data_IF_761455769212
#
_entry.id   IF_761455769212
#
_cell.length_a   1.000
_cell.length_b   1.000
_cell.length_c   1.000
_cell.angle_alpha   90.00
_cell.angle_beta   90.00
_cell.angle_gamma   90.00
#
_symmetry.space_group_name_H-M   'P 1'
#
loop_
_entity.id
_entity.type
_entity.pdbx_description
1 polymer ?
#
# COMPACT_ATOMS: atom_id res chain seq x y z
N UNK A 1 22.95 16.05 29.70
CA UNK A 1 23.55 17.14 28.21
C UNK A 1 24.78 15.77 27.30
N UNK A 2 24.19 14.98 26.85
CA UNK A 2 25.02 14.49 25.95
C UNK A 2 25.98 15.22 24.84
N UNK A 3 27.23 14.72 24.89
CA UNK A 3 28.41 15.90 23.91
C UNK A 3 27.45 15.41 22.58
N UNK A 4 27.62 16.22 21.65
CA UNK A 4 27.81 15.82 20.42
C UNK A 4 28.72 14.71 19.97
N UNK A 5 28.10 14.24 18.56
CA UNK A 5 28.78 13.07 18.25
C UNK A 5 30.48 13.70 17.90
N UNK A 6 30.30 14.58 16.95
CA UNK A 6 31.59 15.29 17.36
C UNK A 6 33.01 15.24 18.04
N UNK A 7 31.88 15.62 19.38
CA UNK A 7 32.44 16.40 20.32
C UNK A 7 33.41 15.17 20.84
N UNK A 8 33.28 13.37 21.21
CA UNK A 8 33.60 12.53 22.04
C UNK A 8 34.49 12.15 21.08
N UNK A 9 34.32 12.10 19.56
CA UNK A 9 35.87 11.58 18.41
C UNK A 9 36.50 12.76 18.64
N UNK A 10 36.31 13.95 19.04
CA UNK A 10 37.48 14.92 19.16
C UNK A 10 38.26 15.04 20.06
N UNK A 11 37.30 14.41 21.54
CA UNK A 11 38.07 14.31 22.79
C UNK A 11 39.11 13.02 22.42
N UNK A 12 38.40 11.90 22.23
CA UNK A 12 39.47 10.64 21.95
C UNK A 12 40.96 11.26 20.91
N UNK A 13 40.51 11.64 19.70
CA UNK A 13 41.72 12.55 19.29
C UNK A 13 42.94 13.38 19.50
N UNK A 14 42.23 14.43 20.70
CA UNK A 14 42.64 15.40 21.51
C UNK A 14 43.32 15.10 22.64
N UNK A 15 42.98 13.66 23.24
CA UNK A 15 43.50 13.01 23.88
C UNK A 15 44.96 12.38 23.38
N UNK A 16 44.85 11.92 22.53
CA UNK A 16 45.93 11.07 21.79
C UNK A 16 47.18 12.06 21.16
N UNK A 17 46.44 13.33 20.83
CA UNK A 17 47.52 14.33 20.61
C UNK A 17 48.19 15.00 21.26
N UNK A 18 47.26 15.09 22.51
CA UNK A 18 48.39 15.53 23.69
C UNK A 18 49.00 14.50 24.32
N UNK A 19 48.62 13.07 24.16
CA UNK A 19 50.14 12.62 24.31
C UNK A 19 51.33 12.60 23.54
N UNK A 20 51.28 12.87 22.22
CA UNK A 20 52.53 12.90 21.33
C UNK A 20 53.52 14.49 22.12
N UNK A 21 54.73 13.80 21.97
CA UNK A 21 56.04 14.95 21.89
C UNK A 21 55.72 16.03 20.60
N UNK A 22 56.33 17.54 20.88
CA UNK A 22 55.90 17.49 19.77
C UNK A 22 56.84 17.34 18.23
N UNK A 23 57.95 16.98 18.57
CA UNK A 23 58.95 16.24 17.25
C UNK A 23 57.52 15.02 16.96
N UNK A 24 57.17 14.24 17.88
CA UNK A 24 56.22 13.02 16.88
C UNK A 24 55.04 14.37 16.19
N UNK A 25 54.36 14.97 16.81
CA UNK A 25 53.61 15.92 16.05
C UNK A 25 53.74 16.31 15.00
N UNK A 26 54.64 16.62 14.86
CA UNK A 26 55.79 17.33 13.54
C UNK A 26 55.99 16.72 12.36
N UNK A 27 56.39 15.07 12.79
CA UNK A 27 56.36 13.90 12.36
C UNK A 27 55.10 13.61 11.60
N UNK A 28 53.80 13.60 12.69
CA UNK A 28 53.31 12.73 12.67
C UNK A 28 51.75 13.84 11.64
N UNK A 29 52.07 14.62 11.35
CA UNK A 29 51.14 16.52 10.56
C UNK A 29 51.83 16.45 9.09
N UNK A 30 53.42 15.51 8.76
CA UNK A 30 54.26 15.63 8.17
C UNK A 30 53.87 14.78 7.33
N UNK A 31 53.39 13.18 7.56
CA UNK A 31 53.32 11.79 7.14
C UNK A 31 51.78 11.41 6.62
N UNK A 32 52.07 11.32 5.15
CA UNK A 32 50.89 9.95 4.76
C UNK A 32 50.36 8.92 4.36
N UNK A 33 49.84 8.48 4.08
CA UNK A 33 49.76 7.62 3.14
C UNK A 33 50.49 6.55 2.07
N UNK A 34 50.51 7.72 1.55
CA UNK A 34 51.47 7.36 0.42
C UNK A 34 53.29 7.60 0.88
N UNK A 35 53.40 8.41 1.62
CA UNK A 35 55.02 8.07 2.51
C UNK A 35 55.05 6.97 3.24
N UNK A 36 53.85 6.48 3.48
CA UNK A 36 53.87 4.84 4.66
C UNK A 36 54.40 3.95 3.70
N UNK A 37 53.57 4.18 2.70
CA UNK A 37 54.08 3.18 0.94
C UNK A 37 55.28 3.53 0.72
N UNK A 38 55.57 4.65 0.42
CA UNK A 38 57.18 4.87 -0.12
C UNK A 38 58.25 3.98 0.80
N UNK A 39 58.02 3.94 2.52
CA UNK A 39 59.05 4.25 3.23
C UNK A 39 58.60 1.96 3.15
N UNK A 40 57.69 1.41 3.12
CA UNK A 40 57.42 0.41 2.58
C UNK A 40 58.62 -0.76 1.98
N UNK A 41 58.84 0.61 0.58
CA UNK A 41 59.51 0.10 -0.48
C UNK A 41 61.18 0.40 -0.28
N UNK A 42 61.03 1.46 0.53
CA UNK A 42 62.73 1.54 0.67
C UNK A 42 63.10 0.54 2.21
N UNK A 43 62.47 0.12 2.69
CA UNK A 43 62.78 -0.67 3.54
C UNK A 43 62.89 -1.93 3.06
N UNK A 44 62.06 -2.46 2.15
CA UNK A 44 62.25 -3.76 1.22
C UNK A 44 63.41 -3.80 0.24
N UNK A 45 63.57 -2.57 -0.06
CA UNK A 45 64.96 -2.19 -1.14
C UNK A 45 66.14 -2.31 -0.50
N UNK A 46 66.35 -2.07 0.96
CA UNK A 46 67.36 -1.73 2.20
C UNK A 46 67.25 -3.61 1.90
N UNK A 47 66.46 -4.35 2.55
CA UNK A 47 66.76 -5.65 3.48
C UNK A 47 66.86 -6.54 1.71
N UNK A 48 66.47 -6.09 0.82
CA UNK A 48 66.84 -6.64 -0.86
C UNK A 48 68.35 -6.78 -0.64
N UNK A 49 68.95 -5.35 -0.79
CA UNK A 49 70.59 -5.60 -0.48
C UNK A 49 71.38 -6.29 0.35
N UNK A 50 70.32 -6.33 2.11
CA UNK A 50 71.39 -7.54 2.50
C UNK A 50 71.09 -9.21 2.58
N UNK A 51 70.00 -9.22 1.48
CA UNK A 51 69.79 -10.49 0.73
C UNK A 51 68.61 -10.90 2.06
N UNK A 52 68.15 -10.51 2.90
CA UNK A 52 66.93 -10.27 3.73
C UNK A 52 65.35 -10.07 3.87
N UNK A 53 65.03 -9.92 2.19
CA UNK A 53 63.38 -9.50 1.84
C UNK A 53 62.65 -10.36 2.79
N UNK A 54 61.59 -9.22 2.92
CA UNK A 54 60.57 -10.04 3.57
C UNK A 54 58.64 -9.58 3.19
N UNK A 55 58.10 -10.59 3.15
CA UNK A 55 56.72 -10.11 2.66
C UNK A 55 55.97 -8.89 3.56
N UNK A 56 56.55 -7.84 3.16
CA UNK A 56 55.92 -6.58 3.83
C UNK A 56 54.76 -6.34 3.43
N UNK A 57 54.06 -6.77 2.30
CA UNK A 57 52.72 -6.87 1.52
C UNK A 57 51.52 -7.54 2.07
N UNK A 58 51.99 -7.96 3.78
CA UNK A 58 51.27 -8.40 4.52
C UNK A 58 50.72 -7.54 5.07
N UNK A 59 50.90 -6.31 5.54
CA UNK A 59 50.22 -5.14 6.09
C UNK A 59 49.24 -4.24 5.05
N UNK A 60 49.22 -4.81 3.40
CA UNK A 60 48.57 -4.32 3.06
C UNK A 60 46.75 -4.02 3.55
N UNK A 61 46.56 -4.84 4.26
CA UNK A 61 45.10 -5.43 4.80
C UNK A 61 44.76 -4.17 5.97
N UNK A 62 45.74 -4.19 6.70
CA UNK A 62 45.66 -3.15 7.69
C UNK A 62 46.19 -1.85 7.49
N UNK A 63 46.97 -1.40 6.13
CA UNK A 63 46.75 0.00 5.82
C UNK A 63 45.56 -0.09 5.24
N UNK A 64 44.73 -1.01 4.64
CA UNK A 64 43.20 -0.91 3.58
C UNK A 64 42.50 -0.54 5.17
N UNK A 65 42.22 -1.24 5.90
CA UNK A 65 41.63 -1.41 6.99
C UNK A 65 41.52 0.53 8.00
N UNK A 66 42.54 0.77 8.00
CA UNK A 66 43.21 1.79 8.48
C UNK A 66 42.94 3.14 7.60
N UNK A 67 42.67 3.42 5.84
CA UNK A 67 42.33 3.86 5.06
C UNK A 67 40.78 3.93 4.94
N UNK A 68 40.12 2.97 5.71
CA UNK A 68 38.55 2.80 5.60
C UNK A 68 38.23 3.81 6.80
N UNK A 69 39.16 3.21 7.79
CA UNK A 69 38.55 4.05 9.51
C UNK A 69 39.08 5.69 9.53
N UNK A 70 40.24 6.04 8.20
CA UNK A 70 40.26 7.16 8.09
C UNK A 70 39.11 8.20 7.16
N UNK A 71 38.72 7.52 6.37
CA UNK A 71 37.39 7.78 5.69
C UNK A 71 36.44 8.32 6.26
N UNK A 72 35.79 7.43 7.15
CA UNK A 72 34.78 7.11 8.03
C UNK A 72 34.73 7.91 9.22
N UNK A 73 35.96 8.43 9.55
CA UNK A 73 36.41 9.52 10.71
C UNK A 73 36.20 10.81 9.85
N UNK A 74 36.67 10.45 8.79
CA UNK A 74 36.74 12.11 7.91
C UNK A 74 35.58 12.78 7.88
N UNK A 75 34.42 12.29 7.54
CA UNK A 75 33.05 12.39 7.42
C UNK A 75 32.64 12.91 9.05
N UNK A 76 33.19 12.45 9.97
CA UNK A 76 33.00 12.94 11.33
C UNK A 76 33.88 13.93 11.73
N UNK A 77 35.09 14.32 11.21
CA UNK A 77 36.11 14.79 12.18
C UNK A 77 37.05 15.58 11.04
N UNK A 78 36.79 15.71 10.28
CA UNK A 78 38.10 16.82 9.18
C UNK A 78 39.37 16.08 10.11
N UNK A 79 39.82 15.22 10.33
CA UNK A 79 40.93 15.10 10.86
C UNK A 79 41.98 13.78 9.69
N UNK A 80 42.88 13.96 9.28
CA UNK A 80 44.00 13.44 8.17
C UNK A 80 44.79 12.61 8.88
N UNK A 81 44.77 12.37 9.99
CA UNK A 81 46.02 12.26 10.64
C UNK A 81 46.31 10.98 11.33
N UNK A 82 45.02 10.24 11.14
CA UNK A 82 45.27 9.28 12.40
C UNK A 82 46.13 7.69 11.42
N UNK A 83 46.96 7.91 10.27
CA UNK A 83 47.30 7.30 9.52
C UNK A 83 49.19 7.03 9.64
N UNK A 84 49.22 8.01 10.02
CA UNK A 84 50.46 8.49 10.24
C UNK A 84 51.67 8.27 11.39
N UNK A 85 52.00 7.46 11.64
CA UNK A 85 53.01 6.68 12.23
C UNK A 85 53.64 5.35 12.38
N UNK A 86 53.49 4.70 11.37
CA UNK A 86 53.26 3.02 11.50
C UNK A 86 55.06 2.58 11.36
N UNK A 87 55.68 3.54 11.03
CA UNK A 87 57.29 2.76 10.29
C UNK A 87 58.30 3.10 10.72
N UNK A 88 58.42 3.58 11.95
CA UNK A 88 59.53 4.38 12.79
C UNK A 88 60.27 3.46 13.11
N UNK A 89 59.55 1.79 13.12
CA UNK A 89 60.11 0.37 13.47
C UNK A 89 61.23 -0.19 12.71
N UNK A 90 62.07 0.26 11.75
CA UNK A 90 62.43 0.44 10.26
C UNK A 90 63.89 -0.53 10.86
N UNK A 91 64.52 -0.13 11.81
CA UNK A 91 65.88 -0.63 11.73
C UNK A 91 66.05 -2.42 12.06
N UNK A 92 65.34 -3.11 12.49
CA UNK A 92 65.31 -4.42 12.44
C UNK A 92 64.18 -5.88 12.48
N UNK A 93 64.68 -6.04 11.58
CA UNK A 93 64.19 -7.35 10.80
C UNK A 93 62.80 -8.28 11.38
N UNK A 94 63.29 -8.76 12.56
CA UNK A 94 62.54 -9.78 13.49
C UNK A 94 61.44 -9.07 14.10
N UNK A 95 61.77 -8.06 14.51
CA UNK A 95 60.51 -6.67 15.18
C UNK A 95 59.44 -6.52 14.00
N UNK A 96 60.24 -6.08 12.87
CA UNK A 96 59.37 -5.66 11.91
C UNK A 96 57.88 -7.26 11.78
N UNK A 97 58.79 -8.05 11.19
CA UNK A 97 57.91 -9.26 10.98
C UNK A 97 56.51 -9.27 12.21
N UNK A 98 57.32 -9.54 14.14
CA UNK A 98 56.41 -9.62 14.75
C UNK A 98 55.14 -8.84 14.72
N UNK A 99 55.74 -7.37 14.40
CA UNK A 99 55.09 -6.29 14.18
C UNK A 99 53.50 -6.31 13.25
N UNK A 100 54.33 -6.79 12.11
CA UNK A 100 54.14 -6.93 10.81
C UNK A 100 52.29 -7.65 11.37
N UNK A 101 52.73 -8.81 11.83
CA UNK A 101 52.05 -10.09 12.12
C UNK A 101 50.69 -9.56 13.04
N UNK A 102 51.04 -8.32 14.03
CA UNK A 102 50.44 -7.67 15.07
C UNK A 102 49.39 -6.82 14.56
N UNK A 103 49.96 -6.15 13.05
CA UNK A 103 49.14 -5.52 12.29
C UNK A 103 48.08 -5.89 11.57
N UNK A 104 48.84 -7.24 10.80
CA UNK A 104 47.78 -8.02 10.18
C UNK A 104 46.43 -8.30 10.98
N UNK A 105 46.78 -9.38 12.53
CA UNK A 105 45.66 -9.23 13.24
C UNK A 105 44.80 -7.78 13.66
N UNK A 106 45.06 -6.97 13.93
CA UNK A 106 44.31 -5.64 14.11
C UNK A 106 43.01 -5.43 12.71
N UNK A 107 44.16 -5.57 11.52
CA UNK A 107 43.68 -5.44 10.11
C UNK A 107 42.48 -6.50 9.64
N UNK A 108 42.70 -7.74 10.15
CA UNK A 108 41.33 -9.01 10.63
C UNK A 108 40.48 -8.64 11.23
N UNK A 109 40.30 -7.83 12.38
CA UNK A 109 39.54 -7.71 13.37
C UNK A 109 38.77 -6.31 12.46
N UNK A 110 39.23 -5.35 12.01
CA UNK A 110 38.52 -4.06 11.90
C UNK A 110 37.52 -4.33 10.76
N UNK A 111 36.16 -4.39 10.61
CA UNK A 111 35.43 -4.74 9.15
C UNK A 111 35.35 -3.91 8.37
N UNK A 112 34.64 -4.35 7.42
CA UNK A 112 34.61 -3.13 5.71
C UNK A 112 34.11 -1.71 6.77
N UNK A 113 33.95 -0.91 7.05
CA UNK A 113 33.39 0.20 7.43
C UNK A 113 32.47 1.32 6.57
N UNK A 114 33.20 1.20 5.03
CA UNK A 114 32.46 1.90 4.48
C UNK A 114 30.58 1.48 4.06
N UNK A 115 30.80 -0.01 4.78
CA UNK A 115 29.38 -0.69 4.35
C UNK A 115 28.05 -0.11 5.22
N UNK A 116 28.43 0.59 6.26
CA UNK A 116 27.85 1.27 7.48
C UNK A 116 27.94 2.83 7.43
N UNK A 117 27.92 3.33 6.53
CA UNK A 117 27.79 4.92 6.30
C UNK A 117 26.12 4.93 6.47
N UNK A 118 25.55 4.57 6.01
CA UNK A 118 24.01 4.81 6.50
C UNK A 118 23.80 4.49 7.87
N UNK A 119 24.26 3.34 8.15
CA UNK A 119 24.03 3.04 9.71
C UNK A 119 25.15 3.94 11.09
N UNK A 120 25.95 4.10 10.53
CA UNK A 120 26.47 5.72 11.32
C UNK A 120 25.42 7.10 11.54
N UNK A 121 25.31 7.30 10.46
CA UNK A 121 24.09 8.08 10.48
C UNK A 121 23.10 8.15 11.32
N UNK A 122 22.25 6.99 10.88
CA UNK A 122 21.05 6.62 11.49
C UNK A 122 20.90 6.47 13.36
N UNK A 123 22.02 5.56 13.49
CA UNK A 123 22.08 4.79 14.35
C UNK A 123 22.87 5.58 15.64
N UNK A 124 22.44 5.72 16.92
CA UNK A 124 23.59 6.32 17.81
C UNK A 124 24.69 5.39 18.38
N UNK A 125 23.92 4.22 18.37
CA UNK A 125 24.75 2.78 19.04
C UNK A 125 26.00 2.01 18.08
N UNK A 126 25.57 2.47 17.11
CA UNK A 126 26.70 2.43 15.91
C UNK A 126 27.58 3.44 15.88
N UNK A 127 27.26 4.61 16.58
CA UNK A 127 28.36 5.63 16.26
C UNK A 127 29.39 5.20 17.14
N UNK A 128 28.82 4.93 18.36
CA UNK A 128 29.70 4.94 19.89
C UNK A 128 30.19 3.72 19.54
N UNK A 129 30.01 2.64 19.14
CA UNK A 129 30.85 1.68 18.67
C UNK A 129 32.34 1.93 17.47
N UNK A 130 32.27 3.29 16.60
CA UNK A 130 33.09 3.58 16.16
C UNK A 130 33.99 4.35 16.90
N UNK A 131 33.71 4.78 17.80
CA UNK A 131 34.40 5.79 19.01
C UNK A 131 35.46 5.22 19.73
N UNK A 132 34.59 3.74 20.20
CA UNK A 132 35.72 2.88 20.91
C UNK A 132 36.88 1.97 19.94
N UNK A 133 36.39 1.80 18.66
CA UNK A 133 37.15 1.15 17.33
C UNK A 133 38.45 2.77 17.75
N UNK A 134 38.38 3.28 17.34
CA UNK A 134 38.81 4.84 17.19
C UNK A 134 40.04 4.74 18.30
N UNK A 135 39.37 4.82 19.43
CA UNK A 135 39.84 4.76 20.54
C UNK A 135 40.83 3.53 21.06
N UNK A 136 40.79 2.37 20.38
CA UNK A 136 41.46 1.06 20.68
C UNK A 136 42.54 1.46 19.62
N UNK A 137 42.33 1.84 18.86
CA UNK A 137 43.31 2.05 17.62
C UNK A 137 44.63 3.34 17.96
N UNK A 138 43.91 4.45 18.33
CA UNK A 138 45.01 5.22 18.86
C UNK A 138 45.56 4.86 20.56
N UNK A 139 45.14 4.29 21.09
CA UNK A 139 45.60 3.42 22.48
C UNK A 139 46.81 2.57 21.66
N UNK A 140 46.58 1.71 20.49
CA UNK A 140 47.81 0.99 20.40
C UNK A 140 48.43 1.51 19.93
N UNK A 141 48.57 2.51 18.91
CA UNK A 141 49.25 3.20 18.27
C UNK A 141 50.20 4.21 19.33
N UNK A 142 49.90 4.65 20.62
CA UNK A 142 50.64 5.53 21.59
C UNK A 142 51.28 3.96 22.47
N UNK A 143 51.02 2.81 22.74
CA UNK A 143 51.17 1.82 23.37
C UNK A 143 52.92 1.22 22.35
N UNK A 144 52.55 1.42 21.28
CA UNK A 144 53.97 0.92 19.83
C UNK A 144 54.80 2.36 20.50
N UNK A 145 54.37 3.78 20.25
CA UNK A 145 55.33 4.82 20.18
C UNK A 145 56.22 4.56 21.28
N UNK A 146 55.35 4.45 22.83
CA UNK A 146 55.89 4.35 23.80
C UNK A 146 57.48 3.27 24.07
N UNK A 147 57.03 2.37 23.58
CA UNK A 147 57.90 1.04 23.07
C UNK A 147 59.16 1.55 22.75
N UNK A 148 58.97 1.90 21.15
CA UNK A 148 59.77 2.58 20.10
C UNK A 148 60.89 3.72 20.61
N UNK A 149 60.17 4.64 21.28
CA UNK A 149 60.96 5.85 22.06
C UNK A 149 61.66 5.91 23.11
N UNK A 150 62.04 4.38 23.57
CA UNK A 150 63.00 3.92 24.83
C UNK A 150 64.28 4.25 24.44
N UNK A 151 65.37 4.37 24.74
CA UNK A 151 66.74 4.71 24.59
C UNK A 151 66.85 2.92 24.73
N UNK A 152 67.98 2.93 24.08
CA UNK A 152 68.52 0.95 23.83
C UNK A 152 66.97 -0.26 23.90
N UNK A 153 65.87 0.25 23.45
CA UNK A 153 64.47 -0.56 22.96
C UNK A 153 65.72 -1.39 21.92
N UNK A 154 66.58 -1.35 21.42
CA UNK A 154 67.36 -2.21 19.97
C UNK A 154 68.33 -3.12 20.44
N UNK A 155 68.69 -3.22 22.48
CA UNK A 155 69.35 -3.49 22.56
C UNK A 155 68.82 -4.68 23.81
N UNK A 156 67.50 -4.61 24.23
CA UNK A 156 66.49 -4.85 25.56
C UNK A 156 65.16 -5.17 24.86
N UNK A 157 65.32 -5.80 23.15
CA UNK A 157 64.23 -5.76 22.23
C UNK A 157 63.05 -6.98 23.21
N UNK A 158 63.58 -8.50 23.15
CA UNK A 158 62.77 -9.33 23.58
C UNK A 158 62.22 -8.86 25.06
N UNK A 159 62.79 -7.95 25.98
CA UNK A 159 61.85 -7.82 26.98
C UNK A 159 60.61 -6.39 26.58
N UNK A 160 61.49 -5.11 25.63
CA UNK A 160 60.24 -4.10 25.45
C UNK A 160 59.64 -5.16 24.77
N UNK A 161 59.45 -5.88 23.76
CA UNK A 161 58.14 -6.88 23.02
C UNK A 161 57.31 -7.39 23.68
N UNK A 162 57.67 -8.45 24.68
CA UNK A 162 57.21 -8.90 25.72
C UNK A 162 56.24 -8.12 26.36
N UNK A 163 56.74 -7.21 26.63
CA UNK A 163 55.60 -6.06 27.65
C UNK A 163 54.79 -5.08 26.77
N UNK A 164 55.43 -4.54 25.35
CA UNK A 164 54.54 -4.63 24.07
C UNK A 164 53.20 -5.46 24.23
N UNK A 165 53.31 -6.89 23.89
CA UNK A 165 52.61 -7.75 23.37
C UNK A 165 51.49 -8.16 24.68
N UNK A 166 51.94 -8.22 26.12
CA UNK A 166 50.64 -8.24 27.18
C UNK A 166 50.28 -7.02 27.42
N UNK A 167 50.74 -5.69 26.97
CA UNK A 167 49.91 -4.30 26.95
C UNK A 167 48.76 -4.29 25.57
N UNK A 168 49.19 -5.15 24.63
CA UNK A 168 48.31 -4.78 23.28
C UNK A 168 47.33 -5.96 23.58
N UNK A 169 47.25 -7.65 23.95
CA UNK A 169 46.63 -8.05 24.43
C UNK A 169 44.98 -7.79 24.69
N UNK A 170 44.88 -7.08 25.49
CA UNK A 170 43.43 -6.79 25.78
C UNK A 170 43.01 -5.52 25.05
N UNK A 171 43.95 -4.70 24.21
CA UNK A 171 43.39 -4.44 23.52
C UNK A 171 42.60 -4.75 22.19
N UNK A 172 43.40 -5.45 21.69
CA UNK A 172 42.81 -6.58 20.67
C UNK A 172 41.80 -7.44 20.82
N UNK A 173 41.38 -7.59 22.22
CA UNK A 173 40.48 -8.57 22.63
C UNK A 173 39.42 -7.47 23.14
N UNK A 174 39.45 -6.02 23.03
CA UNK A 174 38.87 -4.91 22.70
C UNK A 174 38.27 -4.30 21.30
N UNK A 175 38.80 -5.13 20.89
CA UNK A 175 38.84 -4.52 19.36
C UNK A 175 37.44 -6.16 18.85
N UNK A 176 37.97 -6.87 19.27
CA UNK A 176 37.10 -8.12 19.03
C UNK A 176 36.00 -7.76 19.71
N UNK A 177 35.53 -7.43 20.58
CA UNK A 177 34.32 -7.01 21.49
C UNK A 177 33.79 -6.30 20.43
N UNK A 178 34.48 -5.21 20.32
CA UNK A 178 33.72 -3.91 19.31
C UNK A 178 33.04 -4.25 17.94
N UNK A 179 33.63 -5.52 17.33
CA UNK A 179 33.76 -6.32 16.16
C UNK A 179 32.50 -6.73 16.54
N UNK A 180 31.94 -7.71 17.05
CA UNK A 180 31.04 -8.26 17.92
C UNK A 180 30.01 -7.69 18.15
N UNK A 181 30.14 -6.34 19.12
CA UNK A 181 28.61 -5.94 19.09
C UNK A 181 28.26 -4.96 17.84
N UNK A 182 28.98 -4.38 16.83
CA UNK A 182 28.82 -3.75 15.55
C UNK A 182 28.09 -4.71 14.64
N UNK A 183 28.49 -5.95 14.98
CA UNK A 183 27.68 -7.22 14.28
C UNK A 183 26.25 -7.20 14.68
N UNK A 184 25.99 -7.70 16.21
CA UNK A 184 24.77 -7.55 16.97
C UNK A 184 24.15 -6.37 16.48
N UNK A 185 24.40 -4.92 16.35
CA UNK A 185 23.94 -3.63 15.91
C UNK A 185 23.11 -3.78 14.32
N UNK A 186 23.77 -4.23 13.69
CA UNK A 186 23.93 -4.50 12.23
C UNK A 186 22.47 -5.58 11.93
N UNK A 187 22.85 -6.45 12.60
CA UNK A 187 21.34 -7.81 12.66
C UNK A 187 20.33 -7.18 13.24
N UNK A 188 20.51 -6.30 14.67
CA UNK A 188 19.04 -5.48 15.50
C UNK A 188 18.98 -4.60 14.08
N UNK A 189 19.13 -3.86 13.90
CA UNK A 189 18.95 -2.64 12.76
C UNK A 189 18.21 -3.12 11.55
N UNK A 190 18.56 -4.08 10.96
CA UNK A 190 18.06 -5.14 9.68
C UNK A 190 16.99 -5.71 10.39
N UNK A 191 16.43 -6.46 11.76
CA UNK A 191 15.39 -6.72 12.32
C UNK A 191 14.49 -6.15 12.43
N UNK A 192 15.04 -4.90 12.28
CA UNK A 192 13.67 -3.47 12.88
C UNK A 192 13.40 -3.05 11.75
N UNK A 193 14.01 -2.91 10.62
CA UNK A 193 13.74 -2.32 9.14
C UNK A 193 12.80 -3.01 8.96
N UNK A 194 12.88 -4.67 8.52
CA UNK A 194 12.07 -5.48 8.08
C UNK A 194 10.58 -5.84 8.94
N UNK A 195 10.91 -5.53 10.35
CA UNK A 195 9.74 -5.38 11.05
C UNK A 195 8.75 -4.49 10.64
N UNK A 196 9.48 -3.04 10.27
CA UNK A 196 8.84 -1.95 10.23
C UNK A 196 7.92 -1.83 8.57
N UNK A 197 8.97 -2.75 8.25
CA UNK A 197 8.09 -2.86 6.61
C UNK A 197 7.03 -4.06 6.69
N UNK A 198 7.02 -4.78 7.90
CA UNK A 198 5.72 -6.16 7.61
C UNK A 198 4.93 -4.86 8.46
N UNK A 199 5.01 -4.80 9.20
CA UNK A 199 4.00 -3.89 10.51
C UNK A 199 3.10 -3.00 9.12
N UNK A 200 3.96 -2.14 8.31
CA UNK A 200 3.22 -1.22 7.22
C UNK A 200 2.29 -1.88 6.23
N UNK A 201 3.21 -3.20 5.71
CA UNK A 201 2.13 -4.09 4.99
C UNK A 201 0.85 -4.80 5.73
N UNK A 202 1.64 -4.88 6.70
CA UNK A 202 -0.05 -5.42 7.51
C UNK A 202 -0.99 -4.67 7.47
N UNK A 203 -0.82 -3.16 7.97
CA UNK A 203 -1.78 -2.21 8.39
C UNK A 203 -2.54 -1.99 6.63
N UNK A 204 -1.67 -1.31 5.57
CA UNK A 204 -2.13 -1.36 4.28
C UNK A 204 -3.44 -2.39 3.99
N UNK A 205 -2.95 -3.66 4.09
CA UNK A 205 -3.43 -5.12 3.97
C UNK A 205 -4.96 -4.84 4.64
N UNK A 206 -4.76 -4.39 6.21
CA UNK A 206 -6.08 -4.37 7.03
C UNK A 206 -6.85 -3.24 6.27
N UNK A 207 -6.18 -2.01 5.97
CA UNK A 207 -6.68 -0.36 5.59
C UNK A 207 -7.57 -1.31 4.29
N UNK A 208 -7.14 -2.08 3.49
CA UNK A 208 -7.59 -2.33 2.03
C UNK A 208 -8.89 -3.40 2.35
N UNK A 209 -8.29 -4.22 3.23
CA UNK A 209 -9.68 -5.32 3.52
C UNK A 209 -10.93 -4.63 4.36
N UNK A 210 -10.34 -3.82 5.37
CA UNK A 210 -11.77 -2.38 5.86
C UNK A 210 -12.56 -1.81 4.57
N UNK A 211 -11.72 -1.38 3.40
CA UNK A 211 -12.67 -0.47 2.59
C UNK A 211 -13.21 -1.52 1.91
N UNK A 212 -12.86 -3.09 1.77
CA UNK A 212 -13.38 -3.83 0.70
C UNK A 212 -14.75 -4.36 0.97
N UNK A 213 -14.80 -4.72 2.50
CA UNK A 213 -15.62 -5.06 3.57
C UNK A 213 -16.75 -3.70 3.42
N UNK A 214 -16.61 -2.68 3.41
CA UNK A 214 -17.11 -1.45 3.97
C UNK A 214 -17.88 -1.23 2.37
N UNK A 215 -17.57 -1.47 0.89
CA UNK A 215 -18.05 -1.05 0.05
C UNK A 215 -18.86 -2.72 -0.07
N UNK A 216 -18.74 -3.96 0.09
CA UNK A 216 -19.43 -4.64 0.05
C UNK A 216 -20.79 -4.56 1.05
N UNK A 217 -21.12 -3.97 2.20
CA UNK A 217 -22.06 -3.59 3.05
C UNK A 217 -22.81 -2.53 2.28
N UNK A 218 -21.71 -1.55 1.74
CA UNK A 218 -23.24 -0.74 0.98
C UNK A 218 -23.68 -1.43 -0.51
N UNK A 219 -22.80 -2.03 -0.85
CA UNK A 219 -23.63 -2.75 -2.43
C UNK A 219 -24.69 -3.65 -1.69
N UNK A 220 -24.22 -4.76 -0.94
CA UNK A 220 -25.73 -5.17 -0.30
C UNK A 220 -26.72 -4.99 0.16
N UNK A 221 -26.48 -3.60 1.07
CA UNK A 221 -28.11 -2.48 1.34
C UNK A 221 -28.85 -2.17 0.44
N UNK A 222 -27.90 -1.63 -0.68
CA UNK A 222 -28.71 -1.32 -2.09
C UNK A 222 -28.98 -2.47 -2.86
N UNK A 223 -28.45 -3.04 -2.80
CA UNK A 223 -29.50 -4.52 -3.66
C UNK A 223 -30.65 -4.88 -2.26
N UNK A 224 -30.50 -5.07 -1.07
CA UNK A 224 -32.15 -5.28 -0.07
C UNK A 224 -32.95 -4.09 -0.54
N UNK A 225 -32.12 -2.50 -0.15
CA UNK A 225 -33.56 -1.37 -0.46
C UNK A 225 -34.29 -1.30 -1.80
N UNK A 226 -33.23 -2.02 -3.17
CA UNK A 226 -33.84 -2.31 -4.54
C UNK A 226 -35.02 -3.65 -4.47
N UNK A 227 -34.84 -4.54 -3.75
CA UNK A 227 -34.87 -5.86 -4.00
C UNK A 227 -36.68 -5.80 -2.95
N UNK A 228 -36.59 -4.68 -1.82
CA UNK A 228 -37.78 -4.23 -1.75
C UNK A 228 -38.96 -3.35 -2.16
N UNK A 229 -37.81 -2.42 -2.86
CA UNK A 229 -38.89 -1.14 -4.37
C UNK A 229 -39.65 -2.12 -4.82
N UNK A 230 -38.77 -2.83 -5.40
CA UNK A 230 -39.54 -4.46 -6.61
C UNK A 230 -40.54 -5.20 -6.28
N UNK A 231 -40.02 -5.23 -5.35
CA UNK A 231 -41.86 -6.56 -3.72
C UNK A 231 -42.93 -5.17 -3.93
N UNK A 232 -42.46 -3.81 -3.80
CA UNK A 232 -43.65 -2.81 -3.35
C UNK A 232 -44.86 -2.82 -4.74
N UNK A 233 -43.37 -2.45 -5.62
CA UNK A 233 -44.11 -2.18 -6.85
C UNK A 233 -45.02 -3.00 -7.51
N UNK A 234 -44.54 -4.44 -7.48
CA UNK A 234 -44.95 -5.50 -7.70
C UNK A 234 -46.65 -5.73 -7.47
N UNK A 235 -46.37 -5.60 -5.71
CA UNK A 235 -47.96 -5.63 -5.07
C UNK A 235 -48.83 -4.32 -5.37
N UNK A 236 -48.15 -3.15 -5.75
CA UNK A 236 -49.00 -1.87 -6.61
C UNK A 236 -49.07 -2.45 -7.88
N UNK A 237 -49.07 -3.38 -8.74
CA UNK A 237 -49.20 -3.11 -9.87
C UNK A 237 -49.91 -4.36 -9.98
N UNK A 238 -50.41 -5.48 -9.02
CA UNK A 238 -50.97 -6.78 -9.23
C UNK A 238 -52.67 -5.91 -8.95
N UNK A 239 -52.66 -5.26 -7.74
CA UNK A 239 -53.60 -4.82 -7.10
C UNK A 239 -54.15 -3.84 -8.02
N UNK A 240 -53.53 -2.92 -8.83
CA UNK A 240 -53.95 -2.39 -10.22
C UNK A 240 -54.50 -3.58 -11.46
N UNK A 241 -53.89 -4.16 -11.56
CA UNK A 241 -54.14 -5.30 -12.54
C UNK A 241 -55.86 -5.97 -12.49
N UNK A 242 -56.28 -5.99 -10.84
CA UNK A 242 -56.95 -6.71 -10.25
C UNK A 242 -58.06 -6.16 -10.07
N UNK A 243 -58.00 -4.42 -9.75
CA UNK A 243 -58.71 -3.56 -10.20
C UNK A 243 -59.45 -2.98 -11.36
N UNK A 244 -58.34 -3.07 -12.61
CA UNK A 244 -58.92 -3.19 -13.70
C UNK A 244 -59.56 -4.09 -14.20
N UNK A 245 -59.15 -5.29 -13.83
CA UNK A 245 -60.22 -6.32 -14.46
C UNK A 245 -61.95 -6.75 -13.47
N UNK A 246 -61.77 -5.74 -12.54
CA UNK A 246 -62.76 -5.38 -11.63
C UNK A 246 -63.94 -4.77 -12.83
N UNK A 247 -63.41 -3.74 -13.39
CA UNK A 247 -63.95 -2.79 -13.61
C UNK A 247 -64.46 -2.98 -14.97
N UNK A 248 -63.71 -3.74 -15.75
CA UNK A 248 -63.85 -4.37 -16.90
C UNK A 248 -65.29 -4.98 -17.09
N UNK A 249 -64.95 -6.25 -16.13
CA UNK A 249 -65.77 -7.14 -16.18
C UNK A 249 -67.08 -6.47 -15.16
N UNK A 250 -67.56 -5.55 -14.58
CA UNK A 250 -68.46 -4.50 -14.13
C UNK A 250 -69.05 -4.00 -15.50
N UNK A 251 -68.21 -3.59 -16.26
CA UNK A 251 -68.32 -2.84 -17.46
C UNK A 251 -69.41 -3.66 -18.81
N UNK A 252 -68.86 -4.99 -18.52
CA UNK A 252 -69.25 -5.77 -19.65
C UNK A 252 -70.19 -6.60 -19.11
N UNK A 253 -71.02 -6.78 -17.89
CA UNK A 253 -72.27 -6.74 -16.92
C UNK A 253 -73.03 -5.87 -17.21
N UNK A 254 -72.60 -4.95 -16.58
CA UNK A 254 -73.66 -3.04 -17.44
C UNK A 254 -74.13 -3.32 -19.17
N UNK A 255 -73.21 -3.40 -19.73
CA UNK A 255 -73.88 -3.51 -20.81
C UNK A 255 -74.30 -4.56 -21.75
N UNK A 256 -73.93 -5.95 -21.08
CA UNK A 256 -75.25 -7.25 -20.98
C UNK A 256 -76.38 -6.92 -21.02
N UNK A 257 -76.69 -6.10 -19.64
CA UNK A 257 -77.59 -6.08 -19.05
C UNK A 257 -78.48 -4.79 -19.92
N UNK A 258 -77.81 -3.61 -20.40
CA UNK A 258 -78.33 -2.65 -21.31
C UNK A 258 -78.80 -3.60 -22.51
N UNK A 259 -77.87 -4.26 -22.87
CA UNK A 259 -78.55 -5.39 -24.06
C UNK A 259 -80.41 -6.30 -24.10
N UNK A 260 -80.16 -6.87 -22.86
CA UNK A 260 -81.13 -7.73 -22.45
C UNK A 260 -82.36 -6.91 -22.10
N UNK A 261 -82.09 -5.14 -21.60
CA UNK A 261 -83.15 -4.51 -21.63
C UNK A 261 -83.57 -3.90 -22.61
N UNK A 262 -83.00 -3.47 -23.70
CA UNK A 262 -82.93 -3.55 -25.11
C UNK A 262 -84.52 -4.50 -26.13
N UNK A 263 -83.92 -5.60 -25.57
CA UNK A 263 -84.34 -6.68 -26.04
C UNK A 263 -86.27 -6.82 -25.69
N UNK A 264 -85.97 -6.52 -24.39
CA UNK A 264 -87.39 -6.68 -23.55
C UNK A 264 -87.98 -5.60 -23.11
N UNK A 265 -87.38 -4.33 -24.06
CA UNK A 265 -88.14 -3.12 -23.82
C UNK A 265 -89.85 -3.34 -24.90
N UNK A 266 -91.05 -2.56 -24.58
CA UNK A 266 -91.78 -2.26 -24.90
C UNK A 266 -91.67 -2.23 -26.69
N UNK A 267 -93.02 -2.93 -27.91
CA UNK A 267 -92.52 -2.37 -28.83
C UNK A 267 -93.02 -1.07 -28.95
N UNK A 268 -92.50 -0.27 -29.71
CA UNK A 268 -92.95 1.05 -30.41
C UNK A 268 -94.09 0.91 -30.89
N UNK A 269 -94.99 1.05 -30.38
CA UNK A 269 -96.19 0.99 -31.32
C UNK A 269 -96.40 1.91 -31.86
N UNK A 270 -96.15 2.95 -31.68
CA UNK A 270 -96.55 4.06 -32.48
C UNK A 270 -96.14 3.98 -33.73
N UNK A 271 -94.54 4.19 -33.27
CA UNK A 271 -93.42 3.80 -34.94
C UNK A 271 -94.16 2.60 -35.99
N UNK A 272 -94.28 1.82 -35.30
CA UNK A 272 -95.08 0.73 -35.86
C UNK A 272 -95.99 1.20 -36.71
N UNK A 273 -96.92 1.17 -36.38
CA UNK A 273 -98.63 2.39 -36.80
C UNK A 273 -98.24 2.89 -38.05
N UNK A 274 -97.29 3.93 -37.42
CA UNK A 274 -96.94 5.07 -38.66
C UNK A 274 -96.12 4.59 -39.61
N UNK A 275 -95.49 3.29 -39.67
CA UNK A 275 -95.33 2.69 -40.95
C UNK A 275 -96.27 1.59 -41.32
N UNK A 276 -96.66 1.06 -40.73
CA UNK A 276 -98.25 0.38 -41.41
C UNK A 276 -98.96 1.43 -41.99
N UNK A 277 -98.87 2.88 -41.65
CA UNK A 277 -100.43 3.99 -42.08
C UNK A 277 -99.71 3.93 -43.44
N UNK A 278 -98.63 4.13 -43.33
CA UNK A 278 -97.41 4.59 -44.95
C UNK A 278 -98.03 3.36 -46.04
N UNK A 279 -98.55 2.54 -45.48
CA UNK A 279 -98.24 1.51 -45.94
C UNK A 279 -99.81 0.90 -47.30
N UNK A 280 -100.72 1.97 -46.31
CA UNK A 280 -101.83 1.92 -46.86
C UNK A 280 -102.40 2.65 -47.98
N UNK A 281 -103.14 1.88 -48.67
CA UNK A 281 -103.63 2.31 -50.30
C UNK A 281 -104.75 3.41 -50.23
N UNK A 282 -104.56 4.56 -50.39
CA UNK A 282 -105.88 5.03 -50.37
C UNK A 282 -107.59 4.79 -50.49
N UNK A 283 -107.55 3.61 -51.86
CA UNK A 283 -108.82 3.47 -51.73
C UNK A 283 -109.30 2.43 -51.54
N UNK A 284 -108.03 1.20 -50.73
CA UNK A 284 -108.39 0.27 -49.96
C UNK A 284 -109.54 0.28 -49.00
N UNK A 285 -110.73 -0.10 -49.28
CA UNK A 285 -112.07 0.08 -48.43
C UNK A 285 -113.36 0.89 -48.90
N UNK A 286 -113.05 1.50 -50.04
CA UNK A 286 -114.21 2.54 -50.89
C UNK A 286 -115.38 1.48 -51.28
N UNK A 287 -115.15 0.41 -51.56
CA UNK A 287 -116.03 -1.06 -51.80
C UNK A 287 -116.73 -1.25 -51.04
N UNK A 288 -116.89 -1.15 -49.28
CA UNK A 288 -117.91 -0.93 -48.27
C UNK A 288 -118.95 0.19 -48.41
N UNK A 289 -118.35 1.48 -48.76
CA UNK A 289 -119.55 2.31 -49.08
C UNK A 289 -120.45 2.86 -50.31
N UNK A 290 -119.53 1.36 -50.95
CA UNK A 290 -121.07 1.53 -52.50
C UNK A 290 -121.84 -0.07 -52.28
N UNK A 291 -121.62 -1.03 -50.98
CA UNK A 291 -122.09 -2.17 -50.52
C UNK A 291 -123.72 -1.43 -50.52
N UNK A 292 -124.72 -2.20 -50.90
CA UNK A 292 -126.07 -1.86 -51.20
C UNK A 292 -126.97 -2.33 -49.63
N UNK A 293 -126.02 -2.91 -49.01
CA UNK A 293 -126.20 -3.56 -47.39
C UNK A 293 -125.71 -2.35 -46.44
N UNK A 294 -124.71 -1.95 -46.38
CA UNK A 294 -123.80 -0.79 -45.66
C UNK A 294 -124.79 0.51 -45.79
N UNK A 295 -124.84 0.34 -47.35
CA UNK A 295 -125.62 2.03 -47.57
C UNK A 295 -127.46 1.99 -47.24
N UNK A 296 -127.90 0.39 -46.96
CA UNK A 296 -129.58 0.41 -46.83
C UNK A 296 -129.27 0.51 -44.68
N UNK A 297 -128.08 -0.14 -44.57
CA UNK A 297 -127.68 0.01 -42.88
C UNK A 297 -127.60 1.42 -42.67
N UNK A 298 -127.06 2.22 -43.51
CA UNK A 298 -126.89 3.56 -43.06
C UNK A 298 -127.57 4.95 -43.17
N UNK A 299 -128.67 3.98 -44.21
CA UNK A 299 -130.03 5.17 -44.05
C UNK A 299 -130.83 5.58 -43.19
N UNK A 300 -130.74 6.61 -42.09
CA UNK A 300 -131.65 6.65 -41.13
C UNK A 300 -133.14 6.71 -41.38
N UNK A 301 -133.87 6.38 -42.55
CA UNK A 301 -134.81 6.98 -43.25
C UNK A 301 -135.97 5.66 -43.35
N UNK A 302 -135.07 4.53 -43.83
CA UNK A 302 -135.90 3.14 -44.11
C UNK A 302 -134.97 2.13 -43.29
N UNK A 303 -134.59 2.11 -42.20
CA UNK A 303 -133.57 0.68 -41.69
C UNK A 303 -133.94 -0.42 -42.01
N UNK A 304 -133.35 -1.53 -43.00
CA UNK A 304 -133.51 -2.72 -42.94
C UNK A 304 -133.55 -3.90 -41.90
N UNK A 305 -132.15 -3.14 -41.29
CA UNK A 305 -131.78 -3.77 -39.99
C UNK A 305 -131.10 -2.99 -38.82
N UNK A 306 -131.19 -3.17 -38.02
CA UNK A 306 -130.34 -2.03 -36.81
C UNK A 306 -128.70 -2.62 -36.31
N UNK A 307 -128.42 -3.52 -37.15
CA UNK A 307 -126.90 -4.03 -36.73
C UNK A 307 -126.34 -4.39 -38.20
N UNK A 308 -125.03 -3.92 -38.60
CA UNK A 308 -124.61 -4.62 -39.53
C UNK A 308 -123.36 -5.31 -39.11
N UNK A 309 -123.18 -6.71 -40.35
CA UNK A 309 -122.45 -7.64 -39.11
C UNK A 309 -120.72 -7.70 -40.68
N UNK A 310 -120.06 -7.07 -40.04
CA UNK A 310 -118.74 -6.86 -41.38
C UNK A 310 -117.97 -8.23 -40.76
N UNK A 311 -117.26 -9.40 -41.64
CA UNK A 311 -116.64 -10.31 -40.97
C UNK A 311 -115.46 -10.63 -42.05
N UNK A 312 -114.68 -10.26 -42.06
CA UNK A 312 -112.87 -10.20 -42.85
C UNK A 312 -112.06 -10.75 -42.16
N UNK A 313 -111.02 -11.77 -42.73
CA UNK A 313 -109.54 -11.69 -42.35
C UNK A 313 -108.89 -10.62 -41.72
N UNK A 314 -108.19 -10.75 -40.44
CA UNK A 314 -107.67 -9.18 -40.21
C UNK A 314 -106.54 -8.68 -41.24
N UNK A 315 -106.90 -7.11 -41.77
CA UNK A 315 -106.19 -6.93 -42.62
C UNK A 315 -107.20 -6.38 -44.50
N UNK A 316 -108.44 -7.54 -44.33
CA UNK A 316 -108.76 -7.37 -45.65
C UNK A 316 -109.81 -5.91 -45.82
N UNK A 317 -109.85 -5.09 -44.82
CA UNK A 317 -110.84 -3.69 -44.91
C UNK A 317 -112.08 -4.39 -45.05
N UNK A 318 -112.61 -5.08 -44.35
CA UNK A 318 -114.13 -5.24 -43.83
C UNK A 318 -114.77 -4.56 -42.48
#
# INVERSE_FOLDING_TARGET
MASGPGDTLNKVVGRFRDSLTEEQKEKFSATNLEDVKSEIQNIQHRLGLEKKLRNLNKVSRFLEAMKQVEQVVNAFLNVHEIVAFIWVAGTRIDILERLLDTYVEIGEVIPGLQQYDQLFKNCSAVREILEWYLDDILKFHRKALDVFARPAWETALRSAWKTFETSFKPILDSLKRHRTLLLDEKLTAAIAEIQEFRQLAVTRFNEQSAQSNTRFEELSKKLHDRFQELSKQSYENQEKSAEREAREQQEALRQQRHSIEKKLGAPDYEADQHRASEQRFSASGDWILKNPDFLSWLDPRRPSHSTLFLHGMPGAGE
#
